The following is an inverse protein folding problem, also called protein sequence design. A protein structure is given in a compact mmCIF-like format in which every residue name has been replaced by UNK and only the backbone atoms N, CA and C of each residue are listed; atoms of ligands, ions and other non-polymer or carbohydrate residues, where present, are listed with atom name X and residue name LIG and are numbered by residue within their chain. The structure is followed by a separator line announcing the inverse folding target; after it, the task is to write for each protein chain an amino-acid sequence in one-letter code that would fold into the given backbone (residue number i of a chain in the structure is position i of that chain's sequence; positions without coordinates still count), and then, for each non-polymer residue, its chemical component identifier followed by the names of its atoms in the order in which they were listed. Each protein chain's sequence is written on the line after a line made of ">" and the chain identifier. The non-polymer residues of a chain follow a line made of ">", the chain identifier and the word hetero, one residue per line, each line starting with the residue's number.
data_IF_780361839139
#
_entry.id   IF_780361839139
#
_cell.length_a   1.000
_cell.length_b   1.000
_cell.length_c   1.000
_cell.angle_alpha   90.00
_cell.angle_beta   90.00
_cell.angle_gamma   90.00
#
_symmetry.space_group_name_H-M   'P 1'
#
loop_
_entity.id
_entity.type
_entity.pdbx_description
1 polymer ?
#
# COMPACT_ATOMS: atom_id res chain seq x y z
N UNK A 1 3.13 28.16 -8.57
CA UNK A 1 3.63 27.71 -9.79
C UNK A 1 3.89 26.35 -8.94
N UNK A 2 2.86 25.55 -9.12
CA UNK A 2 3.29 23.69 -8.69
C UNK A 2 4.46 23.20 -9.74
N UNK A 3 5.01 22.35 -8.93
CA UNK A 3 6.43 21.76 -9.67
C UNK A 3 5.64 20.54 -10.34
N UNK A 4 5.48 20.56 -11.97
CA UNK A 4 4.95 19.26 -12.65
C UNK A 4 6.03 18.28 -12.40
N UNK A 5 5.35 17.22 -11.43
CA UNK A 5 6.04 16.05 -11.63
C UNK A 5 5.84 14.91 -12.58
N UNK A 6 7.34 14.69 -13.22
CA UNK A 6 7.43 13.95 -14.93
C UNK A 6 6.53 12.79 -14.68
N UNK A 7 6.17 11.99 -13.45
CA UNK A 7 5.17 11.13 -13.73
C UNK A 7 3.75 10.80 -12.81
N UNK A 8 3.23 11.62 -13.25
CA UNK A 8 1.48 11.37 -12.75
C UNK A 8 1.01 10.29 -12.46
N UNK A 9 1.06 9.62 -11.06
CA UNK A 9 0.58 8.44 -10.61
C UNK A 9 -1.18 8.25 -10.94
N UNK A 10 -1.68 8.37 -11.79
CA UNK A 10 -3.21 8.89 -12.69
C UNK A 10 -3.95 7.18 -11.78
N UNK A 11 -3.53 6.09 -11.55
CA UNK A 11 -4.20 5.35 -10.74
C UNK A 11 -4.81 5.35 -9.54
N UNK A 12 -5.95 5.63 -9.54
CA UNK A 12 -7.10 5.75 -8.40
C UNK A 12 -7.45 4.61 -7.95
N UNK A 13 -7.41 4.16 -6.65
CA UNK A 13 -7.92 3.42 -6.60
C UNK A 13 -9.09 3.34 -5.16
N UNK A 14 -10.52 2.60 -5.23
CA UNK A 14 -11.82 2.29 -4.15
C UNK A 14 -11.73 1.61 -3.95
N UNK A 15 -11.64 1.59 -2.49
CA UNK A 15 -11.28 0.39 -1.48
C UNK A 15 -12.94 0.20 -0.27
N UNK A 16 -13.64 -0.39 -0.20
CA UNK A 16 -14.16 -1.07 0.50
C UNK A 16 -13.73 -1.69 1.57
N UNK A 17 -14.20 -1.27 2.99
CA UNK A 17 -13.67 -1.65 4.97
C UNK A 17 -14.43 -1.41 5.67
N UNK A 18 -14.61 -2.11 5.97
CA UNK A 18 -15.27 -1.89 7.51
C UNK A 18 -15.10 -0.77 8.55
N UNK A 19 -16.09 -0.42 9.45
CA UNK A 19 -15.53 0.47 10.03
C UNK A 19 -14.26 0.83 11.38
N UNK A 20 -14.46 -0.39 11.52
CA UNK A 20 -13.17 -0.59 12.52
C UNK A 20 -11.78 -1.02 12.21
N UNK A 21 -11.69 -1.40 10.50
CA UNK A 21 -10.85 -1.61 9.61
C UNK A 21 -9.94 0.41 9.11
N UNK A 22 -11.54 1.26 9.01
CA UNK A 22 -11.28 2.48 9.38
C UNK A 22 -10.28 3.46 9.96
N UNK A 23 -11.47 2.99 11.54
CA UNK A 23 -10.65 3.58 12.77
C UNK A 23 -8.80 2.68 12.89
N UNK A 24 -8.45 1.76 12.52
CA UNK A 24 -7.39 1.44 12.29
C UNK A 24 -6.47 2.06 11.95
N UNK A 25 -7.02 2.56 10.18
CA UNK A 25 -6.01 3.32 9.14
C UNK A 25 -5.65 4.23 9.68
N UNK A 26 -6.92 5.44 10.68
CA UNK A 26 -7.16 6.68 11.00
C UNK A 26 -5.48 6.62 12.36
N UNK A 27 -5.64 5.41 12.68
CA UNK A 27 -4.74 5.67 14.61
C UNK A 27 -3.55 5.27 13.58
N UNK A 28 -3.32 4.25 12.20
CA UNK A 28 -2.26 4.11 11.68
C UNK A 28 -1.61 5.52 11.54
N UNK A 29 -2.06 6.38 10.39
CA UNK A 29 -1.74 7.35 9.84
C UNK A 29 -1.35 8.79 11.06
N UNK A 30 -2.12 8.80 11.90
CA UNK A 30 -1.74 9.28 13.26
C UNK A 30 -0.66 9.26 13.97
N UNK A 31 -0.27 8.06 14.15
CA UNK A 31 0.85 7.33 14.59
C UNK A 31 2.56 7.65 13.75
N UNK A 32 1.88 7.53 12.18
CA UNK A 32 3.45 7.60 11.70
C UNK A 32 3.30 8.52 10.58
N UNK A 33 2.66 9.63 11.00
CA UNK A 33 2.18 10.64 10.03
C UNK A 33 2.25 10.29 8.33
N UNK A 34 2.06 9.14 7.96
CA UNK A 34 1.56 9.00 6.43
C UNK A 34 0.12 8.94 6.02
N UNK A 35 0.23 8.73 4.80
CA UNK A 35 -0.80 9.00 3.68
C UNK A 35 -1.13 7.73 3.93
N UNK A 36 -2.24 7.83 3.47
CA UNK A 36 -2.93 6.14 2.99
C UNK A 36 -2.17 5.68 2.10
N UNK A 37 -2.29 6.84 1.01
CA UNK A 37 -1.51 6.30 -0.11
C UNK A 37 0.38 5.37 0.14
N UNK A 38 0.69 6.07 0.95
CA UNK A 38 1.89 5.38 1.82
C UNK A 38 1.85 3.97 2.04
N UNK A 39 1.17 4.22 3.21
CA UNK A 39 0.80 3.18 4.06
C UNK A 39 0.27 1.98 3.07
N UNK A 40 -0.59 2.12 1.96
CA UNK A 40 -0.99 0.83 1.47
C UNK A 40 0.17 0.67 0.39
N UNK A 41 1.13 1.67 -0.32
CA UNK A 41 2.28 1.04 -0.85
C UNK A 41 3.35 0.35 -0.07
N UNK A 42 3.87 0.87 1.16
CA UNK A 42 4.15 -0.37 2.04
C UNK A 42 3.20 -1.94 2.33
N UNK A 43 2.69 -1.59 2.92
CA UNK A 43 1.60 -3.16 2.79
C UNK A 43 1.91 -4.20 1.04
N UNK A 44 1.80 -3.01 0.32
CA UNK A 44 2.07 -4.29 -0.73
C UNK A 44 3.14 -4.57 -1.30
N UNK A 45 4.39 -3.75 -0.94
CA UNK A 45 5.94 -4.39 -0.89
C UNK A 45 6.11 -5.49 0.12
N UNK A 46 5.65 -5.21 1.50
CA UNK A 46 5.01 -6.47 2.69
C UNK A 46 4.80 -7.60 2.25
N UNK A 47 3.50 -7.53 1.70
CA UNK A 47 2.88 -8.89 0.94
C UNK A 47 3.62 -9.21 -0.09
N UNK A 48 3.91 -8.21 -0.92
CA UNK A 48 5.09 -9.07 -1.98
C UNK A 48 6.10 -9.32 -1.56
N UNK A 49 6.46 -9.17 -0.69
CA UNK A 49 8.01 -9.97 -0.27
C UNK A 49 7.71 -11.33 0.34
N UNK A 50 6.36 -11.40 1.06
CA UNK A 50 5.78 -12.63 1.71
C UNK A 50 5.28 -13.74 0.55
N UNK A 51 4.41 -12.96 -0.42
CA UNK A 51 4.02 -13.66 -1.45
C UNK A 51 5.12 -14.50 -2.79
N UNK A 52 5.45 -13.40 -2.88
CA UNK A 52 6.46 -13.73 -4.43
C UNK A 52 8.01 -14.39 -3.61
N UNK A 53 8.28 -14.29 -2.12
CA UNK A 53 9.01 -15.43 -1.49
C UNK A 53 8.61 -16.77 -1.46
N UNK A 54 7.27 -17.05 -1.90
CA UNK A 54 6.79 -18.30 -2.26
C UNK A 54 6.85 -19.25 -4.07
N UNK A 55 7.13 -18.30 -5.07
CA UNK A 55 6.84 -18.29 -6.10
C UNK A 55 8.40 -19.31 -6.51
N UNK A 56 9.31 -18.83 -5.95
CA UNK A 56 10.42 -19.54 -6.51
C UNK A 56 10.61 -20.95 -6.01
N UNK A 57 10.08 -21.13 -4.87
CA UNK A 57 9.91 -22.42 -4.87
C UNK A 57 9.25 -23.50 -5.50
N UNK A 58 8.27 -22.95 -6.40
CA UNK A 58 7.43 -23.47 -7.30
C UNK A 58 7.99 -23.72 -8.21
N UNK A 59 8.92 -23.15 -9.11
CA UNK A 59 9.43 -23.52 -10.88
C UNK A 59 10.67 -24.47 -10.13
N UNK A 60 10.85 -25.19 -8.91
CA UNK A 60 12.33 -26.07 -8.56
C UNK A 60 12.01 -27.39 -8.35
N UNK A 61 10.54 -27.83 -8.39
CA UNK A 61 10.14 -29.12 -8.33
C UNK A 61 9.85 -29.89 -9.31
#
# INVERSE_FOLDING_TARGET
>A
MGRMRENPRYNVISMRISDADRETLEQIMDTTKKSVSDIMREAMELVKSRACGSELDKKAA
#
